data_IF_705452032936
#
_entry.id   IF_705452032936
#
_cell.length_a   1.000
_cell.length_b   1.000
_cell.length_c   1.000
_cell.angle_alpha   90.00
_cell.angle_beta   90.00
_cell.angle_gamma   90.00
#
_symmetry.space_group_name_H-M   'P 1'
#
loop_
_entity.id
_entity.type
_entity.pdbx_description
1 polymer ?
#
# COMPACT_ATOMS: atom_id res chain seq x y z
N UNK A 1 9.76 1.37 -0.52
CA UNK A 1 8.48 0.59 0.03
C UNK A 1 7.88 0.18 -0.73
N UNK A 2 7.48 -1.26 -0.98
CA UNK A 2 6.41 -1.80 -1.99
C UNK A 2 5.53 -2.77 -1.36
N UNK A 3 4.26 -2.22 -1.26
CA UNK A 3 2.94 -2.92 -0.11
C UNK A 3 2.72 -4.09 -0.55
N UNK A 4 2.74 -4.55 -2.02
CA UNK A 4 2.92 -6.03 -2.47
C UNK A 4 4.04 -6.52 -2.07
N UNK A 5 5.14 -6.26 -2.24
CA UNK A 5 6.49 -6.86 -1.75
C UNK A 5 6.18 -7.45 -0.42
N UNK A 6 6.27 -6.06 0.44
CA UNK A 6 6.33 -7.14 2.05
C UNK A 6 5.04 -7.60 2.40
N UNK A 7 3.95 -7.46 1.72
CA UNK A 7 3.11 -8.72 2.19
C UNK A 7 2.95 -9.88 1.75
N UNK A 8 4.17 -10.09 0.62
CA UNK A 8 4.43 -11.72 0.24
C UNK A 8 5.21 -12.20 1.28
N UNK A 9 5.89 -10.65 1.62
CA UNK A 9 7.03 -11.26 2.73
C UNK A 9 6.67 -11.70 4.18
N UNK A 10 5.55 -11.31 4.15
CA UNK A 10 4.89 -11.74 5.50
C UNK A 10 4.51 -10.74 6.18
N UNK A 11 4.94 -9.17 5.67
CA UNK A 11 4.47 -8.33 6.97
C UNK A 11 3.21 -8.16 7.02
N UNK A 12 2.51 -7.97 7.60
CA UNK A 12 1.25 -7.68 8.01
C UNK A 12 0.96 -5.81 7.39
N UNK A 13 0.22 -5.42 6.34
CA UNK A 13 -0.15 -4.25 6.30
C UNK A 13 -1.71 -3.88 6.13
N UNK A 14 -2.37 -4.85 6.60
CA UNK A 14 -3.62 -4.44 6.41
C UNK A 14 -4.34 -4.51 7.84
N UNK A 15 -4.22 -5.03 9.17
CA UNK A 15 -4.75 -4.78 10.40
C UNK A 15 -3.97 -3.43 11.11
N UNK A 16 -4.90 -2.56 11.30
CA UNK A 16 -3.95 -1.43 12.27
C UNK A 16 -2.88 -1.52 13.12
N UNK A 17 -2.89 -3.10 13.81
CA UNK A 17 -1.65 -3.29 14.52
C UNK A 17 -0.58 -3.73 13.97
N UNK A 18 -1.17 -4.39 12.65
CA UNK A 18 0.15 -5.36 11.89
C UNK A 18 1.12 -4.10 11.15
N UNK A 19 0.04 -3.48 10.64
CA UNK A 19 0.48 -1.91 10.25
C UNK A 19 1.05 -1.41 11.11
N UNK A 20 1.17 -1.01 11.60
CA UNK A 20 2.35 -0.62 12.95
C UNK A 20 3.31 -1.05 13.19
N UNK A 21 3.48 -2.60 13.40
CA UNK A 21 4.39 -3.69 13.68
C UNK A 21 5.44 -3.41 12.50
N UNK A 22 4.61 -3.49 11.47
CA UNK A 22 5.13 -3.34 10.07
C UNK A 22 6.35 -2.05 10.07
N UNK A 23 5.78 -0.87 10.49
CA UNK A 23 6.63 0.30 10.24
C UNK A 23 7.28 0.40 11.40
N UNK A 24 7.43 -0.25 12.41
CA UNK A 24 8.20 0.06 13.58
C UNK A 24 9.24 -0.95 13.53
N UNK A 25 9.25 -2.04 12.73
CA UNK A 25 10.24 -2.82 11.68
C UNK A 25 10.81 -2.19 11.11
N UNK A 26 10.37 -1.40 10.09
CA UNK A 26 11.10 -0.56 9.18
C UNK A 26 11.91 0.89 9.56
N UNK A 27 11.26 1.28 10.40
CA UNK A 27 11.68 2.34 11.35
C UNK A 27 13.20 1.65 12.09
N UNK A 28 12.77 0.52 12.99
CA UNK A 28 13.90 0.48 13.55
C UNK A 28 15.21 -0.06 12.80
N UNK A 29 14.62 -0.43 11.52
CA UNK A 29 16.04 -1.47 10.13
C UNK A 29 16.73 0.40 9.46
N UNK A 30 15.89 1.04 9.18
CA UNK A 30 16.63 2.15 8.30
C UNK A 30 16.22 3.68 8.41
N UNK A 31 15.01 3.57 9.11
CA UNK A 31 14.31 4.80 9.79
C UNK A 31 13.54 5.41 8.94
N UNK A 32 11.94 5.40 9.01
CA UNK A 32 11.24 5.97 8.06
C UNK A 32 11.67 7.09 7.10
N UNK A 33 12.65 8.29 8.00
CA UNK A 33 12.67 9.28 7.17
C UNK A 33 12.87 8.83 6.16
N UNK A 34 13.63 7.72 5.47
CA UNK A 34 15.07 7.48 4.47
C UNK A 34 13.53 6.82 3.43
N UNK A 35 12.29 6.52 3.90
CA UNK A 35 11.47 6.32 2.36
C UNK A 35 11.13 7.55 1.72
N UNK A 36 11.41 7.36 -0.05
CA UNK A 36 11.10 8.27 -0.81
C UNK A 36 10.45 8.52 -1.79
N UNK A 37 10.04 7.13 -1.94
CA UNK A 37 8.89 6.77 -2.83
C UNK A 37 8.04 5.08 -1.77
N UNK A 38 6.88 5.37 -2.19
CA UNK A 38 6.32 3.92 -1.90
C UNK A 38 5.68 3.66 -3.61
N UNK A 39 5.98 2.40 -3.95
CA UNK A 39 5.03 1.71 -4.66
C UNK A 39 3.69 1.01 -4.18
N UNK A 40 2.63 1.51 -4.39
CA UNK A 40 1.26 0.98 -3.67
C UNK A 40 0.92 0.22 -4.95
N UNK A 41 1.03 -0.94 -4.45
CA UNK A 41 0.31 -2.11 -5.23
C UNK A 41 -0.31 -3.31 -4.55
N UNK A 42 -1.56 -3.60 -4.69
CA UNK A 42 -1.94 -4.74 -4.26
C UNK A 42 -1.70 -6.29 -4.76
N UNK A 43 -1.90 -7.22 -3.97
CA UNK A 43 -1.41 -8.50 -4.06
C UNK A 43 -2.17 -9.39 -4.47
N UNK A 44 -2.18 -10.31 -5.03
CA UNK A 44 -3.25 -11.60 -6.03
C UNK A 44 -2.97 -12.25 -4.97
N UNK A 45 -1.85 -12.70 -4.33
CA UNK A 45 -2.06 -13.85 -3.43
C UNK A 45 -1.42 -13.48 -1.78
N UNK A 46 -2.13 -14.33 -0.99
CA UNK A 46 -2.01 -14.38 0.83
C UNK A 46 -0.90 -13.86 1.07
N UNK A 47 -1.02 -13.03 2.30
CA UNK A 47 0.11 -12.60 3.42
C UNK A 47 1.26 -13.89 2.83
N UNK A 48 2.75 -13.61 3.31
CA UNK A 48 3.42 -14.32 3.23
C UNK A 48 3.90 -15.48 2.48
N UNK A 49 3.14 -15.58 0.80
CA UNK A 49 3.34 -16.54 0.28
C UNK A 49 4.42 -16.31 -1.01
N UNK A 50 5.20 -15.41 -0.27
CA UNK A 50 6.81 -15.00 -1.13
C UNK A 50 6.41 -14.93 -2.75
N UNK A 51 5.17 -14.66 -3.44
CA UNK A 51 5.18 -14.36 -4.97
C UNK A 51 4.56 -13.02 -4.85
N UNK A 52 5.32 -12.18 -5.47
CA UNK A 52 5.31 -10.83 -5.73
C UNK A 52 4.35 -10.83 -6.78
N UNK A 53 3.47 -10.50 -6.99
CA UNK A 53 2.06 -10.84 -8.15
C UNK A 53 1.63 -9.33 -7.86
N UNK A 54 0.98 -7.96 -8.47
CA UNK A 54 0.39 -6.75 -8.56
C UNK A 54 -0.88 -7.13 -8.52
N UNK A 55 -1.78 -6.44 -8.17
CA UNK A 55 -3.41 -6.50 -8.44
C UNK A 55 -3.97 -5.14 -8.34
N UNK A 56 -4.93 -4.89 -8.89
CA UNK A 56 -5.80 -3.60 -8.94
C UNK A 56 -5.92 -2.99 -7.38
N UNK A 57 -5.51 -1.38 -7.05
CA UNK A 57 -5.72 -1.33 -5.93
C UNK A 57 -7.00 -2.11 -5.16
N UNK A 58 -7.21 -2.38 -4.22
CA UNK A 58 -8.80 -2.64 -3.35
C UNK A 58 -9.15 -4.01 -4.29
N UNK A 59 -8.57 -5.13 -5.08
CA UNK A 59 -8.53 -5.95 -5.47
C UNK A 59 -8.31 -6.69 -5.26
N UNK A 60 -7.51 -7.07 -4.37
CA UNK A 60 -6.01 -8.06 -3.67
C UNK A 60 -6.24 -8.10 -2.29
N UNK A 61 -5.74 -9.33 -1.61
CA UNK A 61 -5.36 -9.14 -0.53
C UNK A 61 -5.17 -8.70 0.51
N UNK A 62 -4.42 -7.05 -0.29
CA UNK A 62 -4.50 -6.18 0.70
C UNK A 62 -5.46 -5.58 0.46
N UNK A 63 -6.34 -5.24 0.15
CA UNK A 63 -7.87 -4.62 -0.03
C UNK A 63 -7.27 -3.12 0.38
N UNK A 64 -9.00 -2.69 0.42
CA UNK A 64 -9.02 -0.73 0.34
C UNK A 64 -8.37 -0.72 2.10
N UNK A 65 -8.92 -2.11 3.07
CA UNK A 65 -8.09 -1.54 4.62
C UNK A 65 -7.01 -1.73 4.80
N UNK A 66 -6.52 -2.03 3.50
CA UNK A 66 -5.06 -2.36 3.86
C UNK A 66 -4.30 -0.65 3.26
N UNK A 67 -5.02 -0.20 2.52
CA UNK A 67 -4.29 0.60 1.52
C UNK A 67 -4.99 2.04 2.33
N UNK A 68 -6.21 1.87 3.08
CA UNK A 68 -6.88 3.13 4.23
C UNK A 68 -5.82 3.45 5.05
N UNK A 69 -4.38 2.29 5.99
CA UNK A 69 -3.34 2.35 6.69
C UNK A 69 -2.32 3.64 5.94
N UNK A 70 -2.18 2.78 4.71
CA UNK A 70 -0.75 3.70 4.01
C UNK A 70 -1.45 4.86 3.74
N UNK A 71 -2.57 5.25 3.44
CA UNK A 71 -2.91 6.67 2.51
C UNK A 71 -3.51 7.37 4.03
N UNK A 72 -3.38 7.08 5.21
CA UNK A 72 -3.33 7.71 6.75
C UNK A 72 -2.64 7.77 7.24
N UNK A 73 -1.57 7.23 7.26
CA UNK A 73 -0.38 7.45 7.83
C UNK A 73 0.50 8.42 7.81
N UNK A 74 0.78 9.36 8.83
CA UNK A 74 1.02 10.54 9.12
C UNK A 74 2.68 10.74 8.88
N UNK A 75 3.57 9.15 8.22
CA UNK A 75 4.91 9.18 8.27
C UNK A 75 4.97 9.23 6.63
N UNK A 76 4.07 9.30 5.84
CA UNK A 76 3.91 8.54 4.78
C UNK A 76 3.51 9.73 3.74
N UNK A 77 2.87 11.12 4.46
CA UNK A 77 1.86 12.11 3.78
C UNK A 77 2.23 12.94 2.24
N UNK A 78 3.97 13.19 2.56
CA UNK A 78 4.41 13.51 1.73
C UNK A 78 5.53 12.68 0.70
N UNK A 79 5.12 11.61 1.02
CA UNK A 79 5.90 10.66 0.38
C UNK A 79 5.12 9.98 -1.22
N UNK A 80 5.73 10.41 -1.92
CA UNK A 80 5.18 9.81 -3.67
C UNK A 80 4.43 8.68 -3.27
N UNK A 81 3.87 8.19 -4.01
CA UNK A 81 2.85 6.49 -4.25
C UNK A 81 2.65 6.39 -5.47
N UNK A 82 3.05 5.61 -6.28
CA UNK A 82 3.22 4.99 -7.52
C UNK A 82 2.90 3.65 -7.07
N UNK A 83 1.86 3.94 -8.69
CA UNK A 83 1.32 2.31 -9.08
C UNK A 83 1.99 1.68 -9.87
N UNK A 84 2.91 0.20 -9.73
CA UNK A 84 2.85 -0.57 -10.60
C UNK A 84 1.60 -1.70 -11.06
N UNK A 85 0.76 -1.36 -10.71
CA UNK A 85 -0.54 -2.60 -10.75
C UNK A 85 -0.85 -2.87 -12.70
N UNK A 86 -1.46 -3.93 -12.88
CA UNK A 86 -1.78 -4.34 -14.06
C UNK A 86 -2.51 -3.04 -14.61
N UNK A 87 -2.55 -2.81 -16.09
CA UNK A 87 -2.63 -2.02 -17.07
C UNK A 87 -3.76 -2.73 -18.11
N UNK A 88 -4.85 -1.50 -18.54
CA UNK A 88 -5.62 -1.90 -19.55
C UNK A 88 -4.98 -0.91 -20.71
N UNK A 89 -6.09 -0.44 -22.12
CA UNK A 89 -5.32 -0.16 -22.74
C UNK A 89 -5.12 1.32 -23.00
N UNK A 90 -6.33 2.06 -22.06
CA UNK A 90 -6.77 3.25 -21.83
C UNK A 90 -6.24 3.88 -20.86
N UNK A 91 -5.60 3.31 -19.63
CA UNK A 91 -5.44 3.77 -18.58
C UNK A 91 -6.41 3.89 -17.61
N UNK A 92 -7.06 3.03 -18.02
CA UNK A 92 -8.55 3.40 -17.01
C UNK A 92 -8.67 2.86 -15.42
N UNK A 93 -7.80 1.69 -15.35
CA UNK A 93 -7.74 1.06 -14.61
C UNK A 93 -6.34 1.73 -13.20
N UNK A 94 -5.42 2.48 -14.09
CA UNK A 94 -4.78 3.32 -13.18
C UNK A 94 -5.39 4.69 -12.82
N UNK A 95 -6.52 5.11 -13.21
CA UNK A 95 -7.13 6.70 -13.09
C UNK A 95 -8.29 5.78 -12.14
N UNK A 96 -9.16 4.30 -11.94
CA UNK A 96 -9.79 3.87 -10.84
C UNK A 96 -8.26 3.65 -9.56
N UNK A 97 -7.13 3.41 -9.69
CA UNK A 97 -6.44 2.93 -8.57
C UNK A 97 -5.91 4.32 -7.87
N UNK A 98 -5.50 5.24 -8.72
CA UNK A 98 -5.45 6.31 -8.05
C UNK A 98 -6.66 7.06 -7.23
N UNK A 99 -7.94 7.45 -7.97
CA UNK A 99 -8.94 7.45 -7.30
C UNK A 99 -8.96 6.89 -6.18
N UNK A 100 -9.09 5.42 -6.19
CA UNK A 100 -9.18 4.77 -4.75
C UNK A 100 -8.50 5.18 -3.67
N UNK A 101 -7.37 5.82 -3.93
CA UNK A 101 -6.32 5.88 -2.93
C UNK A 101 -6.62 7.49 -2.60
N UNK A 102 -6.96 7.91 -3.28
CA UNK A 102 -7.47 9.53 -3.14
C UNK A 102 -8.53 10.02 -1.92
N UNK A 103 -9.29 8.49 -2.29
CA UNK A 103 -11.06 8.48 -1.64
C UNK A 103 -10.32 8.05 -0.48
N UNK A 104 -9.23 6.83 0.22
CA UNK A 104 -9.27 6.78 1.52
C UNK A 104 -8.25 7.88 2.13
N UNK A 105 -7.51 8.31 1.47
CA UNK A 105 -7.07 9.89 2.31
C UNK A 105 -7.97 10.71 2.81
N UNK A 106 -9.10 10.75 1.69
CA UNK A 106 -10.00 11.73 2.42
C UNK A 106 -10.84 11.49 3.32
N UNK A 107 -10.56 10.28 3.49
CA UNK A 107 -11.79 9.60 4.54
C UNK A 107 -11.02 9.70 6.23
N UNK A 108 -9.50 10.09 5.96
CA UNK A 108 -8.88 10.35 7.27
C UNK A 108 -9.32 12.11 7.40
N UNK A 109 -9.37 12.81 6.28
CA UNK A 109 -9.45 14.05 6.36
C UNK A 109 -11.08 15.07 7.19
N UNK A 110 -11.81 13.56 6.63
CA UNK A 110 -13.26 13.92 7.05
C UNK A 110 -13.62 13.40 8.43
N UNK A 111 -12.92 12.55 8.84
CA UNK A 111 -13.16 11.90 9.94
C UNK A 111 -12.26 12.18 11.06
#
# INVERSE_FOLDING_TARGET
>A
FDTCHVHAAGYDVVSKDGWRKTLDALDAACGLGLVRVIHANDSKKERGCRVDRHERIGHGAIGSKGFANLMTEPAFENVPKILETPKDEEGKWDREGLAALRKLARKKAGG
#
